data_IF_429960515962
#
_entry.id   IF_429960515962
#
_cell.length_a   1.000
_cell.length_b   1.000
_cell.length_c   1.000
_cell.angle_alpha   90.00
_cell.angle_beta   90.00
_cell.angle_gamma   90.00
#
_symmetry.space_group_name_H-M   'P 1'
#
loop_
_entity.id
_entity.type
_entity.pdbx_description
1 polymer ?
#
# COMPACT_ATOMS: atom_id res chain seq x y z
N UNK A 1 22.35 57.12 40.94
CA UNK A 1 24.37 56.83 40.50
C UNK A 1 24.02 56.53 39.26
N UNK A 2 24.38 56.69 38.13
CA UNK A 2 25.08 56.00 37.05
C UNK A 2 25.09 55.15 36.30
N UNK A 3 24.47 55.07 34.91
CA UNK A 3 24.46 54.79 33.59
C UNK A 3 26.17 54.03 33.25
N UNK A 4 25.88 53.17 32.31
CA UNK A 4 26.57 52.91 31.40
C UNK A 4 25.92 52.03 30.72
N UNK A 5 25.99 51.56 29.04
CA UNK A 5 26.16 51.15 27.91
C UNK A 5 27.42 50.55 28.00
N UNK A 6 27.77 49.14 26.81
CA UNK A 6 28.61 48.99 26.08
C UNK A 6 27.92 48.62 24.46
N UNK A 7 27.91 48.69 23.61
CA UNK A 7 27.47 47.99 22.32
C UNK A 7 29.24 47.35 22.18
N UNK A 8 29.64 46.36 21.14
CA UNK A 8 30.12 45.85 19.83
C UNK A 8 30.02 45.01 19.14
N UNK A 9 29.33 45.18 18.27
CA UNK A 9 29.84 45.27 16.98
C UNK A 9 30.05 44.12 15.70
N UNK A 10 29.81 44.12 14.85
CA UNK A 10 29.75 42.93 14.01
C UNK A 10 31.23 42.69 13.32
N UNK A 11 31.42 41.27 12.95
CA UNK A 11 32.49 40.91 11.77
C UNK A 11 32.10 40.10 10.92
N UNK A 12 31.49 40.44 9.55
CA UNK A 12 31.45 39.76 8.23
C UNK A 12 32.42 39.19 7.80
N UNK A 13 32.75 37.67 7.31
CA UNK A 13 33.53 37.24 6.51
C UNK A 13 32.62 36.60 5.09
N UNK A 14 33.23 37.19 4.10
CA UNK A 14 32.97 36.55 2.72
C UNK A 14 34.21 36.14 2.27
N UNK A 15 34.30 34.55 1.78
CA UNK A 15 34.96 34.11 0.84
C UNK A 15 34.17 33.09 -0.19
N UNK A 16 34.02 34.17 -1.68
CA UNK A 16 34.98 33.69 -2.96
C UNK A 16 35.14 31.79 -3.48
N UNK A 17 34.16 32.09 -4.46
CA UNK A 17 34.34 31.34 -5.48
C UNK A 17 35.66 31.12 -6.05
N UNK A 18 35.70 29.63 -6.67
CA UNK A 18 36.54 29.48 -7.19
C UNK A 18 35.97 28.44 -8.92
N UNK A 19 35.33 28.48 -9.50
CA UNK A 19 35.22 27.95 -10.81
C UNK A 19 36.90 26.89 -11.35
N UNK A 20 36.56 25.77 -11.83
CA UNK A 20 37.43 25.15 -12.62
C UNK A 20 36.42 24.64 -13.59
N UNK A 21 37.21 25.24 -14.64
CA UNK A 21 37.06 24.24 -16.00
C UNK A 21 37.95 23.55 -17.06
N UNK A 22 37.30 22.32 -17.41
CA UNK A 22 37.90 21.41 -18.85
C UNK A 22 39.17 20.73 -18.22
N UNK A 23 39.45 19.70 -19.59
CA UNK A 23 39.08 19.86 -20.94
C UNK A 23 38.61 18.63 -21.48
N UNK A 24 37.76 18.66 -22.63
CA UNK A 24 37.27 17.13 -23.30
C UNK A 24 38.36 16.80 -23.54
N UNK A 25 38.37 15.29 -24.36
CA UNK A 25 38.73 14.36 -25.12
C UNK A 25 37.97 13.74 -26.43
N UNK A 26 38.10 14.21 -27.54
CA UNK A 26 36.77 13.70 -28.99
C UNK A 26 37.38 12.64 -29.54
N UNK A 27 36.42 11.94 -29.51
CA UNK A 27 36.39 10.91 -30.68
C UNK A 27 36.34 9.63 -30.60
N UNK A 28 34.74 8.23 -30.36
CA UNK A 28 34.71 6.79 -30.99
C UNK A 28 33.71 6.42 -31.81
N UNK A 29 34.00 7.19 -32.87
CA UNK A 29 32.46 6.49 -33.93
C UNK A 29 32.49 5.24 -33.95
N UNK A 30 31.70 5.02 -33.30
CA UNK A 30 31.48 3.08 -33.37
C UNK A 30 30.16 2.98 -34.30
N UNK A 31 29.86 1.79 -35.20
CA UNK A 31 28.96 1.65 -36.36
C UNK A 31 28.21 1.26 -36.12
N UNK A 32 26.56 1.58 -36.33
CA UNK A 32 25.55 0.81 -36.43
C UNK A 32 25.46 -0.63 -36.55
N UNK A 33 25.09 -1.62 -36.07
CA UNK A 33 24.40 -2.95 -36.51
C UNK A 33 23.40 -3.23 -35.99
N UNK A 34 22.46 -3.33 -37.17
CA UNK A 34 21.26 -4.08 -37.14
C UNK A 34 21.81 -5.23 -36.88
N UNK A 35 20.87 -6.30 -36.58
CA UNK A 35 20.08 -7.18 -38.00
C UNK A 35 18.84 -7.74 -37.45
N UNK A 36 17.82 -7.59 -38.43
CA UNK A 36 16.76 -8.10 -38.31
C UNK A 36 16.90 -10.08 -38.16
N UNK A 37 15.61 -10.19 -37.52
CA UNK A 37 15.68 -11.56 -38.04
C UNK A 37 14.29 -12.31 -36.97
N UNK A 38 13.53 -11.94 -38.20
CA UNK A 38 11.53 -12.34 -38.02
C UNK A 38 12.36 -13.97 -36.99
N UNK A 39 11.50 -14.86 -36.38
CA UNK A 39 10.97 -15.94 -36.22
C UNK A 39 9.67 -16.04 -35.33
N UNK A 40 8.46 -16.26 -36.01
CA UNK A 40 7.56 -16.92 -36.04
C UNK A 40 7.52 -18.31 -35.07
N UNK A 41 6.36 -18.01 -34.39
CA UNK A 41 5.08 -18.52 -34.37
C UNK A 41 5.63 -20.29 -34.43
N UNK A 42 5.44 -20.87 -32.84
CA UNK A 42 5.08 -22.14 -32.91
C UNK A 42 4.20 -22.18 -32.39
N UNK A 43 2.88 -22.96 -33.13
CA UNK A 43 1.96 -23.99 -32.89
C UNK A 43 2.42 -24.58 -32.60
N UNK A 44 1.91 -25.53 -31.78
CA UNK A 44 0.29 -26.00 -31.35
C UNK A 44 0.03 -27.55 -31.05
N UNK A 45 -0.57 -27.55 -29.85
CA UNK A 45 -1.37 -29.06 -29.51
C UNK A 45 -0.82 -30.22 -29.31
N UNK A 46 -0.73 -30.69 -27.65
CA UNK A 46 -0.71 -31.79 -27.48
C UNK A 46 -2.07 -31.96 -26.64
N UNK A 47 -2.70 -32.98 -27.50
CA UNK A 47 -4.12 -33.25 -27.93
C UNK A 47 -4.19 -34.50 -27.10
N UNK A 48 -5.16 -35.03 -25.70
CA UNK A 48 -5.74 -35.94 -25.41
C UNK A 48 -4.96 -37.26 -24.90
N UNK A 49 -5.15 -37.77 -23.97
CA UNK A 49 -4.96 -39.19 -23.41
C UNK A 49 -6.37 -39.13 -22.25
N UNK A 50 -7.38 -40.35 -22.18
CA UNK A 50 -8.45 -40.48 -21.82
C UNK A 50 -9.76 -39.55 -21.47
N UNK A 51 -10.59 -40.61 -22.22
CA UNK A 51 -10.79 -41.71 -21.67
C UNK A 51 -12.64 -42.11 -21.87
N UNK A 52 -13.55 -42.45 -22.62
CA UNK A 52 -14.85 -42.62 -22.94
C UNK A 52 -15.37 -43.14 -22.06
N UNK A 53 -16.26 -43.17 -21.18
CA UNK A 53 -17.66 -43.75 -21.09
C UNK A 53 -19.03 -43.08 -20.90
N UNK A 54 -19.65 -43.85 -21.69
CA UNK A 54 -21.09 -43.77 -22.09
C UNK A 54 -21.68 -45.14 -21.52
N UNK A 55 -23.26 -45.02 -21.00
CA UNK A 55 -23.90 -45.50 -20.51
C UNK A 55 -24.91 -44.77 -19.93
N UNK A 56 -26.50 -44.54 -20.28
CA UNK A 56 -27.81 -44.30 -20.11
C UNK A 56 -28.34 -44.79 -19.12
N UNK A 57 -29.64 -44.63 -19.08
CA UNK A 57 -30.50 -44.32 -19.72
C UNK A 57 -31.39 -43.46 -18.49
N UNK A 58 -32.16 -42.16 -18.87
CA UNK A 58 -33.40 -41.58 -18.37
C UNK A 58 -34.61 -42.03 -17.70
N UNK A 59 -35.11 -41.08 -16.86
CA UNK A 59 -36.92 -40.75 -17.01
C UNK A 59 -36.79 -39.62 -15.22
N UNK A 60 -37.13 -38.95 -15.85
CA UNK A 60 -38.76 -38.00 -15.63
C UNK A 60 -38.62 -37.99 -13.69
N UNK A 61 -38.96 -36.43 -13.46
CA UNK A 61 -39.76 -36.37 -12.31
C UNK A 61 -39.68 -34.68 -12.33
N UNK A 62 -40.82 -34.00 -12.00
CA UNK A 62 -41.35 -32.71 -12.78
C UNK A 62 -40.97 -31.42 -11.13
N UNK A 63 -40.26 -30.69 -12.21
CA UNK A 63 -40.45 -29.10 -11.85
C UNK A 63 -41.43 -28.91 -10.71
N UNK A 64 -40.66 -28.33 -9.32
CA UNK A 64 -41.40 -27.17 -8.36
C UNK A 64 -40.15 -25.91 -8.02
N UNK A 65 -40.71 -24.93 -9.14
CA UNK A 65 -40.02 -23.59 -8.83
C UNK A 65 -40.47 -23.05 -7.26
N UNK A 66 -39.89 -23.04 -6.64
CA UNK A 66 -41.03 -22.27 -5.25
C UNK A 66 -39.14 -21.04 -5.69
N UNK A 67 -39.31 -20.09 -5.64
CA UNK A 67 -38.77 -18.49 -5.72
C UNK A 67 -39.93 -18.45 -3.91
N UNK A 68 -38.64 -18.69 -3.30
CA UNK A 68 -38.43 -18.01 -1.77
C UNK A 68 -36.87 -17.34 -1.46
N UNK A 69 -36.45 -16.31 -2.09
CA UNK A 69 -36.68 -15.13 -1.76
C UNK A 69 -36.21 -15.16 0.01
N UNK A 70 -35.14 -15.92 0.25
CA UNK A 70 -34.70 -15.30 1.85
C UNK A 70 -33.34 -15.15 1.50
N UNK A 71 -33.36 -13.25 1.60
CA UNK A 71 -32.30 -12.44 2.00
C UNK A 71 -31.49 -13.00 2.83
N UNK A 72 -30.30 -14.40 3.29
CA UNK A 72 -29.55 -14.07 4.12
C UNK A 72 -28.51 -13.09 3.76
N UNK A 73 -28.95 -12.36 4.51
CA UNK A 73 -27.82 -11.16 5.13
C UNK A 73 -27.05 -11.91 6.27
N UNK A 74 -26.08 -12.76 5.33
CA UNK A 74 -25.22 -13.45 5.78
C UNK A 74 -24.39 -12.60 6.51
N UNK A 75 -23.91 -11.89 7.65
CA UNK A 75 -22.83 -10.74 8.17
C UNK A 75 -21.56 -11.69 7.94
N UNK A 76 -20.95 -11.11 6.92
CA UNK A 76 -19.74 -11.29 6.95
C UNK A 76 -18.85 -11.02 7.52
N UNK A 77 -18.56 -11.61 8.29
CA UNK A 77 -18.07 -11.50 9.77
C UNK A 77 -16.70 -12.26 10.19
N UNK A 78 -16.25 -12.78 9.33
CA UNK A 78 -14.97 -13.63 8.70
C UNK A 78 -14.06 -13.22 7.41
N UNK A 79 -14.40 -11.98 6.82
CA UNK A 79 -13.29 -11.71 5.59
C UNK A 79 -12.57 -10.17 5.96
N UNK A 80 -11.34 -10.24 5.60
CA UNK A 80 -11.19 -9.12 6.11
C UNK A 80 -11.39 -7.93 5.01
N UNK A 81 -11.55 -6.38 6.17
CA UNK A 81 -11.91 -5.16 4.94
C UNK A 81 -10.89 -4.90 4.27
N UNK A 82 -10.83 -3.94 3.21
CA UNK A 82 -10.31 -3.40 2.65
C UNK A 82 -9.83 -2.48 2.43
N UNK A 83 -9.20 -1.39 2.12
CA UNK A 83 -8.70 -0.25 2.09
C UNK A 83 -9.62 0.11 0.35
N UNK A 84 -10.61 1.05 -0.09
CA UNK A 84 -11.13 1.11 -1.16
C UNK A 84 -10.47 1.80 -2.23
N UNK A 85 -9.90 1.31 -3.09
CA UNK A 85 -9.69 1.28 -4.50
C UNK A 85 -9.71 1.20 -5.26
N UNK A 86 -9.52 1.83 -6.79
CA UNK A 86 -9.63 1.47 -7.97
C UNK A 86 -8.62 0.86 -8.97
N UNK A 87 -8.87 0.10 -9.80
CA UNK A 87 -7.56 -0.25 -10.36
C UNK A 87 -7.58 0.65 -11.76
N UNK A 88 -6.67 1.15 -11.59
CA UNK A 88 -6.81 2.32 -13.36
C UNK A 88 -6.08 1.91 -14.64
N UNK A 89 -4.89 0.81 -14.15
CA UNK A 89 -3.94 -0.45 -14.92
C UNK A 89 -3.67 -0.92 -14.60
N UNK A 90 -3.23 -2.44 -15.34
CA UNK A 90 -2.77 -3.54 -14.89
C UNK A 90 -1.76 -4.00 -15.80
N UNK A 91 -0.86 -4.58 -15.72
CA UNK A 91 -0.16 -4.75 -15.94
C UNK A 91 1.07 -6.23 -15.83
N UNK A 92 1.42 -7.25 -16.21
CA UNK A 92 2.44 -8.31 -15.68
C UNK A 92 3.38 -7.97 -14.43
N UNK A 93 3.68 -7.08 -14.10
CA UNK A 93 4.60 -6.55 -13.18
C UNK A 93 4.12 -5.61 -11.84
N UNK A 94 3.37 -4.63 -12.57
CA UNK A 94 2.35 -4.06 -11.13
C UNK A 94 1.30 -3.55 -11.64
N UNK A 95 0.32 -3.10 -10.93
CA UNK A 95 -0.61 -2.21 -10.82
C UNK A 95 -0.88 -0.72 -10.27
N UNK A 96 -1.60 -0.13 -11.03
CA UNK A 96 -1.63 1.26 -10.60
C UNK A 96 -3.23 1.41 -10.25
N UNK A 97 -3.53 2.47 -8.71
CA UNK A 97 -4.57 1.99 -8.27
C UNK A 97 -4.57 3.50 -7.23
N UNK A 98 -6.15 4.15 -7.50
CA UNK A 98 -5.96 5.16 -7.30
C UNK A 98 -7.05 5.11 -6.27
N UNK A 99 -6.41 5.23 -4.76
CA UNK A 99 -6.99 4.62 -3.62
C UNK A 99 -7.73 5.99 -3.19
N UNK A 100 -9.23 5.52 -3.10
CA UNK A 100 -10.09 6.93 -2.16
C UNK A 100 -9.79 7.26 -0.72
N UNK A 101 -9.94 8.20 -0.66
CA UNK A 101 -9.94 8.87 1.19
C UNK A 101 -10.06 7.84 1.80
N UNK A 102 -9.48 7.83 2.99
CA UNK A 102 -9.77 6.55 4.30
C UNK A 102 -9.14 6.73 5.53
N UNK A 103 -9.81 6.65 6.52
CA UNK A 103 -9.40 7.19 8.14
C UNK A 103 -8.48 5.67 8.19
N UNK A 104 -7.40 6.16 8.78
CA UNK A 104 -5.70 4.77 9.64
C UNK A 104 -6.17 5.42 11.03
N UNK A 105 -5.49 4.84 11.54
CA UNK A 105 -4.75 4.56 12.86
C UNK A 105 -3.77 4.05 12.63
N UNK A 106 -2.50 5.57 13.10
CA UNK A 106 -0.91 4.98 12.79
C UNK A 106 -0.02 5.81 14.11
N UNK A 107 0.80 4.37 13.89
CA UNK A 107 2.34 5.50 14.59
C UNK A 107 3.75 4.94 14.36
N UNK A 108 4.65 5.38 15.10
CA UNK A 108 6.04 5.20 14.71
C UNK A 108 6.27 3.83 15.37
N UNK A 109 7.49 2.61 15.45
CA UNK A 109 7.13 2.15 15.77
C UNK A 109 8.96 1.48 15.94
N UNK A 110 9.33 1.07 16.63
CA UNK A 110 10.78 0.30 16.72
C UNK A 110 10.75 -1.50 16.32
N UNK A 111 9.59 -2.48 17.06
CA UNK A 111 9.46 -3.35 16.79
C UNK A 111 7.94 -3.36 16.48
N UNK A 112 8.26 -4.37 15.11
CA UNK A 112 6.75 -4.37 14.46
C UNK A 112 5.59 -5.32 15.29
N UNK A 113 5.99 -5.75 16.35
CA UNK A 113 4.75 -6.38 16.90
C UNK A 113 4.41 -5.86 17.71
N UNK A 114 5.09 -5.06 18.32
CA UNK A 114 4.76 -4.24 19.08
C UNK A 114 3.62 -2.87 18.60
N UNK A 115 4.23 -2.79 17.45
CA UNK A 115 3.10 -1.47 16.43
C UNK A 115 1.93 -2.56 16.26
N UNK A 116 2.06 -3.47 15.61
CA UNK A 116 0.93 -4.47 15.33
C UNK A 116 -0.01 -4.23 16.52
N UNK A 117 0.37 -4.78 17.67
CA UNK A 117 -0.29 -4.78 19.03
C UNK A 117 -0.90 -3.85 19.54
N UNK A 118 -0.34 -2.83 19.37
CA UNK A 118 -0.52 -1.22 19.98
C UNK A 118 -1.63 -0.90 19.06
N UNK A 119 -1.38 -1.16 17.70
CA UNK A 119 -2.71 -0.70 16.83
C UNK A 119 -3.60 -1.42 16.71
N UNK A 120 -3.17 -2.99 16.63
CA UNK A 120 -4.62 -3.96 17.15
C UNK A 120 -5.78 -3.24 18.29
N UNK A 121 -4.53 -3.20 19.25
CA UNK A 121 -5.77 -2.54 20.26
C UNK A 121 -6.39 -1.58 20.85
N UNK A 122 -6.07 -0.59 19.60
CA UNK A 122 -7.19 0.72 19.05
C UNK A 122 -8.51 -0.27 18.34
N UNK A 123 -8.04 -1.35 16.99
CA UNK A 123 -9.16 -1.64 16.71
C UNK A 123 -10.01 -2.83 17.28
N UNK A 124 -9.16 -3.41 18.65
CA UNK A 124 -9.93 -4.35 19.49
C UNK A 124 -10.82 -3.43 20.79
N UNK A 125 -11.48 -1.75 20.68
CA UNK A 125 -12.02 -1.30 21.57
C UNK A 125 -10.95 -0.40 22.24
N UNK A 126 -9.38 -0.41 22.83
CA UNK A 126 -8.57 0.27 23.53
C UNK A 126 -8.60 1.80 22.97
N UNK A 127 -9.79 2.30 22.69
CA UNK A 127 -9.71 3.84 22.57
C UNK A 127 -10.57 4.59 23.26
N UNK A 128 -11.04 6.03 23.53
CA UNK A 128 -11.66 6.28 24.65
C UNK A 128 -13.03 6.18 24.63
N UNK A 129 -13.55 5.39 23.81
CA UNK A 129 -15.06 5.36 23.61
C UNK A 129 -15.50 3.82 23.48
N UNK A 130 -14.37 2.70 23.52
CA UNK A 130 -14.40 1.54 23.76
C UNK A 130 -15.20 0.91 22.81
N UNK A 131 -15.04 1.20 21.45
CA UNK A 131 -15.26 1.33 20.03
C UNK A 131 -14.91 0.40 19.43
N UNK A 132 -15.31 -1.04 19.46
CA UNK A 132 -14.55 -1.89 18.49
C UNK A 132 -14.98 -1.70 16.70
N UNK A 133 -13.67 -1.93 16.22
CA UNK A 133 -13.53 -2.10 14.62
C UNK A 133 -13.84 -3.22 13.82
N UNK A 134 -14.28 -3.29 12.85
CA UNK A 134 -14.30 -4.83 11.69
C UNK A 134 -12.63 -4.60 11.68
N UNK A 135 -12.34 -5.90 11.65
CA UNK A 135 -10.58 -6.37 11.18
C UNK A 135 -10.40 -6.11 9.50
N UNK A 136 -9.29 -5.27 9.13
CA UNK A 136 -9.15 -4.86 8.09
C UNK A 136 -7.54 -5.27 7.78
N UNK A 137 -7.05 -5.18 6.55
CA UNK A 137 -6.10 -5.12 5.70
C UNK A 137 -5.95 -4.70 4.75
N UNK A 138 -4.51 -4.46 4.54
CA UNK A 138 -3.43 -4.72 5.13
C UNK A 138 -2.61 -3.97 5.76
N UNK A 139 -1.93 -4.43 7.00
CA UNK A 139 -1.09 -3.93 7.66
C UNK A 139 0.11 -2.86 6.47
N UNK A 140 0.20 -1.59 6.62
CA UNK A 140 0.93 -0.69 5.65
C UNK A 140 2.31 -0.30 6.97
N UNK A 141 3.60 -0.65 6.25
CA UNK A 141 4.66 0.05 6.84
C UNK A 141 4.89 1.45 6.01
N UNK A 142 5.40 2.29 6.50
CA UNK A 142 5.72 3.62 6.08
C UNK A 142 7.38 4.04 6.31
N UNK A 143 8.10 3.62 5.15
CA UNK A 143 9.63 4.13 5.27
C UNK A 143 9.70 4.91 5.33
N UNK A 144 10.71 5.99 5.86
CA UNK A 144 11.31 8.07 5.98
C UNK A 144 12.36 7.32 5.36
N UNK A 145 12.75 8.39 4.68
CA UNK A 145 14.45 8.57 4.28
C UNK A 145 15.15 9.14 5.44
N UNK A 146 14.62 9.39 6.90
CA UNK A 146 15.15 9.84 7.93
C UNK A 146 15.42 8.64 8.78
N UNK A 147 14.89 7.76 8.37
CA UNK A 147 14.87 5.98 9.04
C UNK A 147 13.71 6.12 10.11
N UNK A 148 12.57 7.03 10.27
CA UNK A 148 11.95 6.79 10.76
C UNK A 148 10.78 5.64 10.00
N UNK A 149 9.91 5.33 10.97
CA UNK A 149 9.14 3.85 10.73
C UNK A 149 7.90 3.91 10.98
N UNK A 150 6.70 4.50 10.54
CA UNK A 150 5.65 4.00 11.09
C UNK A 150 4.75 3.27 10.23
N UNK A 151 3.94 2.46 11.11
CA UNK A 151 2.89 1.64 11.00
C UNK A 151 1.29 2.19 10.67
N UNK A 152 0.95 1.99 9.97
CA UNK A 152 -1.33 2.51 9.85
C UNK A 152 -1.86 0.64 9.56
N UNK A 153 -2.88 0.90 10.34
CA UNK A 153 -4.28 -0.18 10.21
C UNK A 153 -4.86 0.95 9.30
N UNK A 154 -5.83 0.12 8.97
CA UNK A 154 -7.30 0.96 8.11
C UNK A 154 -8.77 0.84 9.19
N UNK A 155 -9.04 1.64 9.53
CA UNK A 155 -9.94 2.10 10.52
C UNK A 155 -11.35 1.15 9.34
N UNK A 156 -11.60 0.30 9.57
CA UNK A 156 -13.12 -0.29 9.66
C UNK A 156 -14.41 0.49 9.51
N UNK A 157 -15.54 -0.50 9.59
CA UNK A 157 -16.81 0.43 10.44
C UNK A 157 -16.65 -0.31 11.88
N UNK A 158 -17.66 0.07 12.58
CA UNK A 158 -17.41 -0.50 13.72
C UNK A 158 -18.37 -1.43 13.65
N UNK A 159 -17.97 -2.57 14.87
CA UNK A 159 -18.13 -3.95 15.07
C UNK A 159 -19.65 -3.60 15.79
N UNK A 160 -20.60 -4.62 15.65
CA UNK A 160 -22.11 -4.60 15.77
C UNK A 160 -21.55 -4.90 17.43
N UNK A 161 -22.49 -4.22 18.30
CA UNK A 161 -22.19 -4.57 20.04
C UNK A 161 -21.39 -3.23 20.64
N UNK A 162 -20.88 -2.25 19.43
CA UNK A 162 -20.14 -1.11 20.37
C UNK A 162 -21.41 -0.25 20.28
N UNK A 163 -21.47 0.47 21.16
CA UNK A 163 -22.65 1.43 21.44
C UNK A 163 -22.56 2.53 20.50
N UNK A 164 -22.27 2.64 19.44
CA UNK A 164 -21.84 3.86 18.53
C UNK A 164 -21.94 3.31 16.94
N UNK A 165 -23.03 3.00 16.73
CA UNK A 165 -23.61 2.81 14.99
C UNK A 165 -23.10 3.70 14.33
N UNK A 166 -21.71 4.22 13.83
CA UNK A 166 -21.81 5.12 12.60
C UNK A 166 -20.97 4.28 11.92
N UNK A 167 -22.13 3.93 10.69
CA UNK A 167 -21.81 3.41 9.19
C UNK A 167 -20.99 4.39 8.43
N UNK A 168 -19.62 4.45 8.33
CA UNK A 168 -18.74 4.78 7.02
C UNK A 168 -18.66 4.19 5.69
N UNK A 169 -19.42 3.71 4.77
CA UNK A 169 -19.04 3.59 3.74
C UNK A 169 -18.36 4.89 2.49
N UNK A 170 -17.73 4.93 1.66
CA UNK A 170 -17.27 5.66 0.94
C UNK A 170 -16.97 6.81 0.64
N UNK A 171 -18.12 8.17 1.39
CA UNK A 171 -17.65 9.28 0.74
C UNK A 171 -18.07 10.47 1.64
N UNK A 172 -18.30 9.59 3.24
CA UNK A 172 -18.01 10.43 4.40
C UNK A 172 -16.22 10.80 5.18
N UNK A 173 -15.27 9.74 4.68
CA UNK A 173 -14.72 9.39 5.27
C UNK A 173 -13.27 11.05 6.05
N UNK A 174 -13.54 11.60 5.37
CA UNK A 174 -13.16 12.91 6.23
C UNK A 174 -13.76 13.40 7.18
N UNK A 175 -14.99 13.76 6.68
CA UNK A 175 -15.53 13.81 7.96
C UNK A 175 -16.11 12.66 9.59
N UNK A 176 -15.57 11.31 9.14
CA UNK A 176 -15.30 10.23 10.19
C UNK A 176 -14.30 10.66 10.71
N UNK A 177 -13.14 11.28 10.82
CA UNK A 177 -12.18 11.10 11.43
C UNK A 177 -12.46 11.93 12.71
N UNK A 178 -12.96 13.26 12.38
CA UNK A 178 -13.25 13.94 13.41
C UNK A 178 -14.21 13.64 14.77
N UNK A 179 -14.92 12.61 13.99
CA UNK A 179 -16.17 11.48 14.82
C UNK A 179 -15.17 9.99 15.65
N UNK A 180 -14.29 9.62 15.31
CA UNK A 180 -13.51 8.52 15.44
C UNK A 180 -12.96 8.68 17.01
N UNK A 181 -13.00 7.67 17.94
CA UNK A 181 -12.51 8.17 19.55
C UNK A 181 -10.79 8.35 19.60
N UNK A 182 -10.54 9.03 20.47
CA UNK A 182 -9.30 9.50 20.39
C UNK A 182 -8.69 7.90 21.08
N UNK A 183 -6.92 7.56 20.62
CA UNK A 183 -5.91 6.79 20.81
C UNK A 183 -5.91 6.99 22.42
N UNK A 184 -6.01 6.00 22.95
CA UNK A 184 -5.53 6.08 24.29
C UNK A 184 -3.70 6.11 24.63
N UNK A 185 -3.03 5.42 24.21
CA UNK A 185 -1.72 5.02 23.62
C UNK A 185 -1.23 6.62 23.27
N UNK A 186 -0.17 6.18 23.90
CA UNK A 186 1.10 7.72 23.31
C UNK A 186 1.92 7.15 22.21
N UNK A 187 1.48 8.36 21.72
CA UNK A 187 2.16 8.47 20.29
C UNK A 187 1.12 7.92 18.70
N UNK A 188 0.38 7.33 19.23
CA UNK A 188 -1.06 6.55 18.45
C UNK A 188 -1.36 8.31 17.89
N UNK A 189 -2.13 8.13 16.91
CA UNK A 189 -3.05 9.40 16.28
C UNK A 189 -3.99 8.64 15.30
N UNK A 190 -4.86 9.18 15.17
CA UNK A 190 -6.00 9.07 13.52
C UNK A 190 -5.63 9.72 13.12
N UNK A 191 -5.43 9.53 11.45
CA UNK A 191 -5.17 10.53 10.64
C UNK A 191 -5.80 9.76 9.38
N UNK A 192 -5.97 10.24 8.30
CA UNK A 192 -6.75 10.39 6.62
C UNK A 192 -5.53 9.56 5.56
N UNK A 193 -5.65 8.72 5.10
CA UNK A 193 -4.61 8.51 4.15
C UNK A 193 -5.44 8.28 2.72
N UNK A 194 -4.90 7.67 1.65
CA UNK A 194 -5.54 7.77 0.50
C UNK A 194 -5.62 9.04 -0.52
N UNK A 195 -6.73 9.30 -1.15
CA UNK A 195 -6.62 10.18 -2.23
C UNK A 195 -5.52 10.58 -3.33
N UNK A 196 -4.66 9.06 -3.55
CA UNK A 196 -3.70 8.82 -3.88
C UNK A 196 -3.40 8.18 -5.26
N UNK A 197 -2.57 8.66 -6.25
CA UNK A 197 -2.40 6.89 -7.27
C UNK A 197 -1.24 6.60 -6.90
N UNK A 198 -1.09 5.02 -6.84
CA UNK A 198 0.12 4.51 -6.36
C UNK A 198 -0.02 3.44 -7.29
N UNK A 199 1.37 3.10 -7.63
CA UNK A 199 2.20 2.11 -8.44
C UNK A 199 1.90 0.67 -7.32
N UNK A 200 1.73 -0.61 -7.62
CA UNK A 200 1.93 -1.39 -6.63
C UNK A 200 2.06 -2.88 -6.96
N UNK A 201 3.38 -3.25 -6.74
CA UNK A 201 4.05 -4.85 -7.02
C UNK A 201 3.79 -5.62 -5.92
N UNK A 202 3.81 -6.60 -6.06
CA UNK A 202 3.67 -7.94 -4.88
C UNK A 202 4.64 -8.64 -5.70
N UNK A 203 5.26 -8.97 -4.20
CA UNK A 203 6.66 -9.84 -3.73
C UNK A 203 6.11 -10.91 -2.84
N UNK A 204 6.91 -12.22 -2.68
CA UNK A 204 6.79 -13.36 -1.87
C UNK A 204 7.77 -12.66 -0.44
N UNK A 205 7.77 -13.96 0.35
CA UNK A 205 8.57 -13.81 1.26
C UNK A 205 8.18 -12.89 2.55
N UNK A 206 8.88 -12.73 3.38
CA UNK A 206 8.71 -12.28 5.04
C UNK A 206 9.73 -10.91 4.27
N UNK A 207 8.84 -9.75 4.82
CA UNK A 207 9.36 -8.03 4.66
C UNK A 207 10.27 -8.04 5.41
N UNK A 208 11.81 -8.07 5.17
CA UNK A 208 13.06 -7.71 5.94
C UNK A 208 13.54 -6.07 5.18
N UNK A 209 14.36 -5.81 5.35
CA UNK A 209 15.04 -4.69 4.99
C UNK A 209 15.55 -4.95 3.42
N UNK A 210 15.55 -6.39 3.11
CA UNK A 210 16.56 -6.48 1.60
C UNK A 210 15.29 -6.77 0.70
N UNK A 211 14.48 -7.44 1.38
CA UNK A 211 13.08 -8.38 0.40
C UNK A 211 12.34 -6.54 -0.02
N UNK A 212 12.20 -5.72 1.01
CA UNK A 212 11.79 -4.75 0.90
C UNK A 212 12.71 -3.42 -0.53
N UNK A 213 13.98 -3.69 -0.08
CA UNK A 213 14.45 -2.81 -1.10
C UNK A 213 14.71 -3.90 -2.19
N UNK A 214 14.88 -4.63 -2.52
CA UNK A 214 14.95 -5.52 -4.14
C UNK A 214 13.08 -5.45 -4.75
N UNK A 215 11.94 -5.73 -3.62
CA UNK A 215 11.15 -5.17 -4.27
C UNK A 215 10.56 -3.88 -4.62
N UNK A 216 11.35 -2.78 -3.92
CA UNK A 216 11.42 -1.16 -4.66
C UNK A 216 11.83 -1.31 -5.69
N UNK A 217 13.48 -1.80 -6.07
CA UNK A 217 14.10 -1.50 -7.24
C UNK A 217 12.92 -1.72 -7.88
N UNK A 218 12.45 -3.01 -8.38
CA UNK A 218 12.06 -3.85 -9.06
C UNK A 218 10.76 -2.95 -9.77
N UNK A 219 10.22 -2.18 -8.96
CA UNK A 219 8.84 -1.44 -9.11
C UNK A 219 9.33 0.06 -9.22
N UNK A 220 10.58 0.65 -9.01
CA UNK A 220 11.07 1.35 -9.35
C UNK A 220 11.95 1.80 -11.15
N UNK A 221 12.23 0.04 -11.41
CA UNK A 221 12.84 -0.74 -12.71
C UNK A 221 11.45 -0.09 -13.70
N UNK A 222 10.54 -1.04 -13.19
CA UNK A 222 9.29 -1.00 -14.16
C UNK A 222 8.40 0.24 -14.72
N UNK A 223 8.48 1.15 -13.29
CA UNK A 223 7.84 2.41 -13.52
C UNK A 223 8.52 3.33 -14.68
N UNK A 224 10.33 3.48 -14.52
CA UNK A 224 11.21 3.99 -15.52
C UNK A 224 11.46 3.41 -16.52
N UNK A 225 10.58 2.13 -17.30
CA UNK A 225 10.52 1.68 -18.26
C UNK A 225 9.49 2.08 -18.76
N UNK A 226 8.20 2.12 -18.30
CA UNK A 226 7.17 2.97 -18.77
C UNK A 226 6.85 4.17 -18.68
N UNK A 227 7.77 5.35 -18.41
CA UNK A 227 8.22 6.81 -18.57
C UNK A 227 7.26 7.31 -17.05
N UNK A 228 6.66 6.05 -15.86
CA UNK A 228 6.05 6.40 -14.92
C UNK A 228 6.75 7.42 -13.92
N UNK A 229 6.43 8.79 -13.42
CA UNK A 229 7.20 9.14 -12.57
C UNK A 229 6.57 8.83 -10.87
N UNK A 230 7.83 9.11 -10.17
CA UNK A 230 6.94 9.18 -8.87
C UNK A 230 6.41 10.31 -8.30
N UNK A 231 6.01 10.14 -7.38
CA UNK A 231 5.42 11.96 -6.68
C UNK A 231 7.04 12.02 -5.25
N UNK A 232 6.95 13.43 -5.10
CA UNK A 232 7.97 13.92 -4.34
C UNK A 232 8.56 13.24 -3.45
N UNK A 233 7.70 12.71 -2.64
CA UNK A 233 7.94 12.18 -0.88
C UNK A 233 8.68 10.80 -1.31
N UNK A 234 8.14 10.13 -2.30
CA UNK A 234 8.40 8.79 -2.78
C UNK A 234 9.86 8.77 -3.85
N UNK A 235 9.98 9.87 -4.73
CA UNK A 235 11.15 9.92 -5.58
C UNK A 235 12.34 10.44 -3.99
N UNK A 236 12.01 11.53 -3.05
CA UNK A 236 13.03 11.50 -1.78
C UNK A 236 13.20 10.39 -0.92
N UNK A 237 12.70 8.96 -1.55
CA UNK A 237 13.12 7.48 -0.49
C UNK A 237 12.35 7.28 -0.04
N UNK A 238 10.76 7.82 0.37
CA UNK A 238 9.97 7.14 1.10
C UNK A 238 9.16 5.70 0.05
N UNK A 239 8.68 4.92 0.80
CA UNK A 239 8.15 3.89 0.12
C UNK A 239 7.03 3.07 1.34
N UNK A 240 6.26 2.32 0.73
CA UNK A 240 5.82 1.41 1.57
C UNK A 240 5.28 0.28 1.39
N UNK A 241 5.38 -0.73 2.38
CA UNK A 241 5.41 -2.25 2.10
C UNK A 241 3.89 -2.39 3.00
N UNK A 242 2.67 -3.15 2.45
CA UNK A 242 1.64 -3.68 2.63
C UNK A 242 1.80 -5.40 2.81
N UNK A 243 1.43 -5.62 4.32
CA UNK A 243 1.12 -6.81 4.79
C UNK A 243 0.23 -6.92 4.99
N UNK A 244 0.07 -8.98 4.37
CA UNK A 244 -1.20 -9.64 4.59
C UNK A 244 -1.11 -10.79 5.53
N UNK A 245 -2.17 -11.13 6.04
CA UNK A 245 -2.16 -12.02 6.92
C UNK A 245 -1.47 -11.53 8.76
N UNK A 246 -1.09 -12.40 9.45
CA UNK A 246 -0.36 -12.31 10.99
C UNK A 246 0.88 -11.98 10.55
N UNK A 247 1.82 -11.02 11.56
CA UNK A 247 3.01 -10.75 11.59
C UNK A 247 3.73 -12.36 11.82
N UNK A 248 5.12 -12.41 10.83
CA UNK A 248 5.70 -13.48 10.65
C UNK A 248 4.62 -14.56 10.08
N UNK A 249 4.04 -14.63 9.35
CA UNK A 249 2.94 -15.56 8.56
C UNK A 249 3.02 -15.33 7.36
N UNK A 250 3.25 -15.84 6.68
CA UNK A 250 2.71 -16.10 4.97
C UNK A 250 1.66 -16.45 4.83
N UNK A 251 0.51 -15.55 4.33
CA UNK A 251 -0.76 -15.62 4.12
C UNK A 251 -1.01 -16.10 3.04
N UNK A 252 -2.36 -15.99 2.49
CA UNK A 252 -2.85 -16.37 0.96
C UNK A 252 -2.55 -15.63 -0.18
N UNK A 253 -2.28 -14.31 0.25
CA UNK A 253 -1.90 -13.33 -0.83
C UNK A 253 -0.38 -12.56 -0.35
N UNK A 254 0.05 -12.14 -1.63
CA UNK A 254 1.83 -11.86 -1.66
C UNK A 254 1.94 -10.42 -0.58
N UNK A 255 2.61 -10.08 -0.05
CA UNK A 255 2.92 -9.01 0.09
C UNK A 255 3.09 -8.16 -1.19
N UNK A 256 2.72 -6.70 -1.06
CA UNK A 256 2.73 -5.56 -1.49
C UNK A 256 3.94 -4.20 -1.56
N UNK A 257 4.34 -4.04 -2.43
CA UNK A 257 5.46 -2.80 -2.49
C UNK A 257 4.40 -1.46 -3.18
N UNK A 258 4.38 -0.68 -2.60
CA UNK A 258 3.38 0.30 -2.93
C UNK A 258 4.52 1.79 -3.55
N UNK A 259 4.33 2.70 -4.45
CA UNK A 259 5.10 3.69 -4.80
C UNK A 259 3.57 4.67 -5.20
N UNK A 260 3.79 6.13 -4.57
CA UNK A 260 3.06 6.96 -5.05
C UNK A 260 3.74 7.32 -6.75
N UNK A 261 2.67 7.99 -7.06
CA UNK A 261 3.07 7.82 -8.65
C UNK A 261 2.19 9.40 -8.89
N UNK A 262 3.35 10.45 -9.70
CA UNK A 262 2.44 11.17 -10.40
C UNK A 262 2.22 11.15 -11.68
N UNK A 263 0.86 11.30 -12.65
CA UNK A 263 0.78 11.26 -14.38
C UNK A 263 0.50 12.23 -14.91
#
# INVERSE_FOLDING_TARGET
>A
MKVAHKETSARTCVARHRSITAPCVPGAVIRRHRPQTRCRSFLSDITKMFGKNQGKDEVRGAEQRSTQDRSLIGSDAGRPIFPPYTVINKTSDYSLRLYSVFPVVEMEYQRREEGYATLGGYIDGKNSQGVSFAYTQPVVMCYHPDGRKVMQMYVGPPRAGSDTAASSQGEAAAAAVTSLPSPQEPGMRVNISGGELVAVLQFEGYITPATAEAARQRLMACLQRDGIRLAEADAAGRFRCAQYGAVYQLGGRLNEMMLQVNV
#
